data_IF_168226643486
#
_entry.id   IF_168226643486
#
_cell.length_a   1.000
_cell.length_b   1.000
_cell.length_c   1.000
_cell.angle_alpha   90.00
_cell.angle_beta   90.00
_cell.angle_gamma   90.00
#
_symmetry.space_group_name_H-M   'P 1'
#
loop_
_entity.id
_entity.type
_entity.pdbx_description
1 polymer ?
#
# COMPACT_ATOMS: atom_id res chain seq x y z
N UNK A 1 -3.60 13.93 -3.21
CA UNK A 1 -4.06 12.37 -3.83
C UNK A 1 -2.59 11.62 -4.23
N UNK A 2 -2.54 10.46 -3.66
CA UNK A 2 -1.35 9.06 -3.57
C UNK A 2 -2.33 8.63 -4.48
N UNK A 3 -1.15 8.31 -5.71
CA UNK A 3 -1.08 7.37 -6.69
C UNK A 3 -1.26 5.84 -6.44
N UNK A 4 -2.29 5.50 -6.98
CA UNK A 4 -2.00 4.02 -6.93
C UNK A 4 -2.10 3.52 -7.77
N UNK A 5 -0.89 2.28 -7.43
CA UNK A 5 -0.59 1.41 -8.05
C UNK A 5 -0.79 -0.04 -8.23
N UNK A 6 -1.62 -0.77 -9.17
CA UNK A 6 -1.90 -2.06 -8.83
C UNK A 6 -1.31 -2.99 -9.97
N UNK A 7 0.03 -3.71 -9.61
CA UNK A 7 0.83 -4.89 -9.84
C UNK A 7 -0.31 -5.92 -10.57
N UNK A 8 0.10 -6.84 -11.51
CA UNK A 8 -0.41 -7.64 -12.00
C UNK A 8 -0.53 -8.68 -11.14
N UNK A 9 -1.53 -8.90 -11.04
CA UNK A 9 -2.22 -10.26 -9.58
C UNK A 9 -2.07 -9.42 -8.42
N UNK A 10 -2.51 -8.00 -8.45
CA UNK A 10 -2.70 -7.95 -6.87
C UNK A 10 -4.06 -7.21 -7.09
N UNK A 11 -4.43 -6.59 -5.86
CA UNK A 11 -5.88 -6.01 -6.26
C UNK A 11 -5.88 -4.99 -4.77
N UNK A 12 -6.63 -3.92 -5.36
CA UNK A 12 -6.83 -3.10 -3.37
C UNK A 12 -7.62 -4.16 -2.93
N UNK A 13 -7.34 -3.60 -1.71
CA UNK A 13 -8.00 -4.56 -0.16
C UNK A 13 -9.53 -4.23 -0.90
N UNK A 14 -10.50 -5.40 -0.72
CA UNK A 14 -12.01 -5.05 -0.87
C UNK A 14 -12.94 -4.25 -0.24
N UNK A 15 -12.30 -4.18 0.87
CA UNK A 15 -12.74 -3.13 1.89
C UNK A 15 -12.80 -1.80 1.46
N UNK A 16 -13.35 -0.94 1.54
CA UNK A 16 -13.09 0.76 0.98
C UNK A 16 -13.22 1.03 2.14
N UNK A 17 -13.63 0.58 3.54
CA UNK A 17 -13.07 1.08 4.47
C UNK A 17 -11.71 1.39 4.96
N UNK A 18 -11.34 0.35 5.25
CA UNK A 18 -9.31 -0.11 5.10
C UNK A 18 -8.75 0.87 4.15
N UNK A 19 -9.23 0.72 2.61
CA UNK A 19 -8.32 1.46 2.04
C UNK A 19 -8.40 2.92 2.00
N UNK A 20 -9.84 3.53 2.02
CA UNK A 20 -10.18 4.89 2.98
C UNK A 20 -9.09 5.13 3.76
N UNK A 21 -9.10 4.74 5.14
CA UNK A 21 -8.24 4.78 6.07
C UNK A 21 -6.96 5.00 6.04
N UNK A 22 -6.33 3.55 5.18
CA UNK A 22 -4.79 3.53 4.65
C UNK A 22 -4.26 4.76 4.03
N UNK A 23 -5.22 5.04 2.68
CA UNK A 23 -4.85 6.68 1.74
C UNK A 23 -5.05 7.79 2.79
N UNK A 24 -5.93 8.32 3.45
CA UNK A 24 -6.21 9.53 4.58
C UNK A 24 -4.75 9.28 5.16
N UNK A 25 -4.28 8.04 5.82
CA UNK A 25 -3.47 8.36 6.58
C UNK A 25 -1.81 8.25 5.96
N UNK A 26 -2.13 7.65 4.53
CA UNK A 26 -0.97 7.89 4.02
C UNK A 26 -0.39 9.38 3.75
N UNK A 27 -1.64 10.43 2.76
CA UNK A 27 -1.83 11.82 2.64
C UNK A 27 -1.65 12.37 3.93
N UNK A 28 -1.78 12.00 5.09
CA UNK A 28 -1.04 13.06 6.56
C UNK A 28 0.22 12.51 6.71
N UNK A 29 0.89 11.68 6.33
CA UNK A 29 2.25 11.04 6.73
C UNK A 29 3.02 11.48 5.09
N UNK A 30 2.27 12.78 4.41
CA UNK A 30 3.23 13.23 3.38
C UNK A 30 3.42 12.32 2.18
N UNK A 31 3.12 10.99 2.03
CA UNK A 31 2.73 10.43 1.00
C UNK A 31 3.85 8.96 1.82
N UNK A 32 3.98 8.93 2.72
CA UNK A 32 4.80 7.66 3.29
C UNK A 32 3.69 6.78 3.90
N UNK A 33 4.21 5.22 3.90
CA UNK A 33 3.37 4.01 4.30
C UNK A 33 2.97 4.35 5.81
N UNK A 34 1.73 4.13 6.36
CA UNK A 34 1.37 4.41 7.66
C UNK A 34 1.52 3.44 8.48
N UNK A 35 2.40 2.60 7.92
CA UNK A 35 2.63 1.46 9.14
C UNK A 35 3.13 1.41 9.21
N UNK A 36 4.81 0.67 10.27
CA UNK A 36 5.82 -0.11 10.36
C UNK A 36 6.68 -1.06 9.08
N UNK A 37 6.50 -0.89 7.83
CA UNK A 37 7.36 -1.27 7.26
C UNK A 37 8.89 -0.94 7.46
N UNK A 38 9.78 -2.27 7.28
CA UNK A 38 11.02 -1.69 7.21
C UNK A 38 11.75 -1.60 5.69
N UNK A 39 11.35 -1.84 4.55
CA UNK A 39 11.61 -0.98 3.05
C UNK A 39 12.39 0.42 3.06
N UNK A 40 13.76 0.15 2.62
CA UNK A 40 14.40 1.34 2.09
C UNK A 40 13.59 2.49 1.76
N UNK A 41 12.76 2.39 1.10
CA UNK A 41 11.82 3.50 0.32
C UNK A 41 10.33 3.68 1.04
N UNK A 42 9.90 4.53 1.60
CA UNK A 42 8.93 4.27 2.73
C UNK A 42 7.22 5.31 1.91
N UNK A 43 7.74 5.86 0.84
CA UNK A 43 6.51 6.47 0.08
C UNK A 43 5.72 5.74 -0.59
N UNK A 44 4.41 5.67 -0.27
CA UNK A 44 3.58 4.71 -0.80
C UNK A 44 2.85 4.74 -2.36
N UNK A 45 3.18 3.92 -2.96
CA UNK A 45 3.48 2.63 -3.23
C UNK A 45 5.00 2.08 -2.83
N UNK A 46 4.73 2.01 -1.20
CA UNK A 46 6.66 1.35 -0.92
C UNK A 46 7.57 0.80 -1.22
N UNK A 47 8.29 0.46 -0.95
CA UNK A 47 10.00 -0.47 -2.19
C UNK A 47 9.68 -1.88 -1.62
N UNK A 48 8.74 -2.53 0.19
CA UNK A 48 8.50 -3.71 0.08
C UNK A 48 7.53 -4.12 -0.96
N UNK A 49 6.32 -3.00 -1.62
CA UNK A 49 5.11 -3.68 -2.23
C UNK A 49 5.81 -3.59 -3.74
N UNK A 50 6.50 -2.60 -4.18
CA UNK A 50 6.79 -2.51 -5.26
C UNK A 50 7.74 -3.91 -6.37
N UNK A 51 8.89 -4.03 -5.15
CA UNK A 51 10.55 -4.66 -5.06
C UNK A 51 10.25 -5.92 -4.71
N UNK A 52 9.43 -6.07 -3.47
CA UNK A 52 9.37 -7.17 -2.42
C UNK A 52 8.37 -8.71 -2.61
N UNK A 53 7.27 -7.77 -3.38
CA UNK A 53 6.08 -8.21 -3.41
C UNK A 53 5.46 -8.43 -2.17
N UNK A 54 5.50 -7.58 -1.05
CA UNK A 54 4.39 -7.50 -0.16
C UNK A 54 4.33 -6.01 0.44
N UNK A 55 3.33 -6.10 1.06
CA UNK A 55 2.39 -4.72 1.20
C UNK A 55 1.55 -5.38 2.75
N UNK A 56 2.39 -4.27 3.87
CA UNK A 56 2.39 -5.05 5.04
C UNK A 56 1.32 -4.26 6.09
N UNK A 57 0.76 -2.95 5.13
CA UNK A 57 -0.76 -2.44 5.46
C UNK A 57 -1.79 -3.13 4.96
N UNK A 58 -1.70 -4.15 4.08
CA UNK A 58 -2.73 -4.81 3.43
C UNK A 58 -3.51 -3.77 2.62
N UNK A 59 -2.99 -2.62 2.35
CA UNK A 59 -4.00 -1.59 0.94
C UNK A 59 -3.63 -2.41 -0.36
N UNK A 60 -2.68 -3.40 -0.43
CA UNK A 60 -2.24 -3.99 -1.69
C UNK A 60 -2.57 -5.63 -1.36
N UNK A 61 -3.52 -6.45 -2.18
CA UNK A 61 -3.02 -8.24 -1.96
C UNK A 61 -3.14 -8.24 -2.93
N UNK A 62 -2.13 -9.71 -2.83
CA UNK A 62 -2.19 -10.41 -4.12
C UNK A 62 -3.14 -11.32 -4.08
N UNK A 63 -3.84 -11.24 -5.49
CA UNK A 63 -4.92 -12.53 -5.54
C UNK A 63 -3.93 -13.76 -5.24
N UNK A 64 -4.77 -14.42 -4.83
CA UNK A 64 -4.58 -15.95 -4.63
C UNK A 64 -5.03 -16.85 -5.97
N UNK A 65 -4.45 -17.67 -6.62
CA UNK A 65 -5.04 -18.52 -7.80
C UNK A 65 -6.01 -19.14 -7.46
#
# INVERSE_FOLDING_TARGET
MVEILRKEGWMLNPNDKVVNAILKRVELNNGECPCHNEGRDKHCPCSDYRENDVCHCNLYLKKKE
#
